data_IF_571146128013
#
_entry.id   IF_571146128013
#
_cell.length_a   1.000
_cell.length_b   1.000
_cell.length_c   1.000
_cell.angle_alpha   90.00
_cell.angle_beta   90.00
_cell.angle_gamma   90.00
#
_symmetry.space_group_name_H-M   'P 1'
#
loop_
_entity.id
_entity.type
_entity.pdbx_description
1 polymer ?
#
# COMPACT_ATOMS: atom_id res chain seq x y z
N UNK A 1 7.01 -0.41 -12.42
CA UNK A 1 6.78 0.94 -12.77
C UNK A 1 7.60 1.80 -13.11
N UNK A 2 6.68 2.68 -14.46
CA UNK A 2 7.44 3.85 -15.11
C UNK A 2 7.33 5.07 -14.13
N UNK A 3 8.69 5.75 -14.15
CA UNK A 3 8.74 6.86 -13.39
C UNK A 3 7.39 7.95 -13.31
N UNK A 4 6.79 8.25 -14.57
CA UNK A 4 5.97 8.81 -13.96
C UNK A 4 4.53 8.78 -13.00
N UNK A 5 4.43 6.73 -12.66
CA UNK A 5 3.75 6.52 -11.59
C UNK A 5 4.79 6.60 -10.60
N UNK A 6 5.81 6.69 -10.22
CA UNK A 6 6.91 6.84 -9.55
C UNK A 6 6.55 8.02 -8.73
N UNK A 7 6.48 9.08 -9.73
CA UNK A 7 5.93 10.47 -8.88
C UNK A 7 4.66 10.40 -8.22
N UNK A 8 3.99 9.81 -8.91
CA UNK A 8 2.09 9.65 -8.85
C UNK A 8 2.12 8.74 -7.35
N UNK A 9 3.21 7.95 -6.88
CA UNK A 9 3.07 7.00 -5.73
C UNK A 9 3.52 8.00 -4.95
N UNK A 10 4.82 8.59 -4.94
CA UNK A 10 5.38 9.61 -3.84
C UNK A 10 4.45 10.65 -3.41
N UNK A 11 3.64 11.23 -4.10
CA UNK A 11 2.54 12.35 -4.02
C UNK A 11 1.48 11.54 -2.65
N UNK A 12 1.18 10.39 -3.05
CA UNK A 12 -0.04 9.36 -2.70
C UNK A 12 0.57 9.12 -0.96
N UNK A 13 2.05 8.72 -1.26
CA UNK A 13 2.54 8.37 0.04
C UNK A 13 2.70 9.52 1.21
N UNK A 14 3.18 10.68 0.43
CA UNK A 14 3.50 11.94 1.45
C UNK A 14 1.77 12.42 1.78
N UNK A 15 0.54 12.15 1.04
CA UNK A 15 -0.48 12.54 1.36
C UNK A 15 -1.48 11.88 1.97
N UNK A 16 -1.09 10.56 2.59
CA UNK A 16 -1.21 9.72 3.46
C UNK A 16 -0.37 9.16 4.55
N UNK A 17 1.07 9.31 4.40
CA UNK A 17 1.60 9.60 5.75
C UNK A 17 2.01 10.81 6.70
N UNK A 18 0.95 10.44 7.84
CA UNK A 18 0.72 11.10 8.61
C UNK A 18 1.06 10.60 10.92
N UNK A 19 2.37 10.60 9.95
CA UNK A 19 3.24 10.11 10.99
C UNK A 19 2.73 10.79 12.62
N UNK A 20 2.48 10.19 13.53
CA UNK A 20 1.51 10.30 14.58
C UNK A 20 2.40 9.28 16.19
N UNK A 21 2.88 10.09 17.28
CA UNK A 21 2.91 9.17 18.26
C UNK A 21 3.70 8.06 17.74
N UNK A 22 3.50 6.83 17.94
CA UNK A 22 4.04 5.25 17.59
C UNK A 22 4.06 5.30 16.63
N UNK A 23 3.03 5.23 15.69
CA UNK A 23 3.12 5.32 14.27
C UNK A 23 3.85 6.02 13.20
N UNK A 24 4.97 5.35 13.10
CA UNK A 24 5.85 5.94 12.07
C UNK A 24 6.60 5.51 10.97
N UNK A 25 6.15 4.71 10.44
CA UNK A 25 6.70 3.78 9.57
C UNK A 25 5.80 3.57 8.39
N UNK A 26 6.36 3.17 7.03
CA UNK A 26 5.85 2.76 6.02
C UNK A 26 6.15 1.03 6.19
N UNK A 27 4.76 0.68 5.47
CA UNK A 27 5.08 -0.58 4.84
C UNK A 27 5.01 -1.30 3.32
N UNK A 28 6.21 -1.68 3.03
CA UNK A 28 6.08 -2.71 1.14
C UNK A 28 6.39 -3.65 1.15
N UNK A 29 5.53 -4.33 0.27
CA UNK A 29 6.10 -5.62 -0.48
C UNK A 29 7.47 -5.61 -0.45
N UNK A 30 8.28 -6.60 -0.48
CA UNK A 30 9.78 -7.14 -0.24
C UNK A 30 9.80 -7.20 -1.49
N UNK A 31 8.62 -8.03 -2.91
CA UNK A 31 9.10 -7.75 -3.94
C UNK A 31 8.96 -6.10 -4.86
N UNK A 32 8.80 -5.48 -4.18
CA UNK A 32 8.57 -4.20 -4.94
C UNK A 32 9.95 -3.77 -5.68
N UNK A 33 9.55 -3.05 -6.48
CA UNK A 33 10.80 -2.28 -7.14
C UNK A 33 12.07 -1.52 -6.34
N UNK A 34 12.54 -1.26 -6.33
CA UNK A 34 13.68 -0.43 -5.72
C UNK A 34 13.37 1.21 -6.17
N UNK A 35 12.34 1.64 -7.26
CA UNK A 35 12.62 3.00 -7.14
C UNK A 35 11.15 3.29 -6.37
N UNK A 36 10.01 2.42 -6.08
CA UNK A 36 9.49 2.49 -4.82
C UNK A 36 9.89 2.40 -3.66
N UNK A 37 10.67 1.40 -3.12
CA UNK A 37 11.17 1.47 -2.11
C UNK A 37 12.37 2.91 -1.38
N UNK A 38 12.52 3.53 -2.75
CA UNK A 38 13.37 4.95 -2.77
C UNK A 38 12.36 6.22 -2.72
N UNK A 39 10.90 6.30 -3.00
CA UNK A 39 9.96 6.99 -3.19
C UNK A 39 9.39 6.81 -1.86
N UNK A 40 9.25 5.92 -1.11
CA UNK A 40 9.10 5.80 0.42
C UNK A 40 9.79 6.31 1.41
N UNK A 41 11.45 5.93 0.75
CA UNK A 41 12.45 6.25 1.67
C UNK A 41 12.23 8.12 1.91
N UNK A 42 11.94 8.59 0.79
CA UNK A 42 12.27 10.17 0.29
C UNK A 42 11.14 10.73 1.02
N UNK A 43 9.78 10.08 1.48
CA UNK A 43 9.02 10.73 2.22
C UNK A 43 9.01 10.52 3.79
N UNK A 44 9.62 9.65 4.28
CA UNK A 44 10.36 9.02 5.80
C UNK A 44 11.33 10.38 5.76
N UNK A 45 12.22 10.59 5.06
CA UNK A 45 13.34 11.76 5.05
C UNK A 45 12.74 13.13 5.50
N UNK A 46 11.67 13.08 4.43
CA UNK A 46 11.04 14.57 4.61
C UNK A 46 10.12 14.52 5.99
N UNK A 47 9.97 13.56 6.50
CA UNK A 47 9.38 13.84 7.82
C UNK A 47 10.12 13.51 8.90
N UNK A 48 11.19 13.70 8.59
CA UNK A 48 12.47 13.58 9.89
C UNK A 48 13.17 11.84 10.38
N UNK A 49 11.93 11.37 9.63
CA UNK A 49 12.26 9.36 10.07
C UNK A 49 13.31 9.05 9.26
N UNK A 50 13.80 8.12 9.87
CA UNK A 50 15.10 7.04 9.37
C UNK A 50 14.74 5.92 8.34
N UNK A 51 14.84 6.14 6.90
CA UNK A 51 14.20 4.73 6.58
C UNK A 51 14.51 3.23 7.21
N UNK A 52 15.75 3.59 8.09
CA UNK A 52 16.48 1.75 7.85
C UNK A 52 15.83 1.49 8.94
N UNK A 53 14.65 2.28 9.97
CA UNK A 53 14.39 2.04 11.19
C UNK A 53 12.60 1.67 10.77
N UNK A 54 12.27 2.57 9.71
CA UNK A 54 10.54 3.12 9.22
C UNK A 54 10.19 2.51 8.12
N UNK A 55 11.12 1.86 7.50
CA UNK A 55 10.86 0.89 6.52
C UNK A 55 10.59 -0.41 6.52
N UNK A 56 9.25 -0.74 6.35
CA UNK A 56 9.05 -2.49 6.54
C UNK A 56 8.80 -2.59 4.87
N UNK A 57 9.96 -3.89 5.31
CA UNK A 57 9.50 -4.68 3.85
C UNK A 57 9.08 -6.39 3.73
N UNK A 58 8.07 -6.34 3.75
CA UNK A 58 7.35 -7.63 3.95
C UNK A 58 8.14 -8.81 3.19
N UNK A 59 8.84 -9.75 3.42
CA UNK A 59 9.60 -10.94 2.66
C UNK A 59 8.28 -11.76 2.48
N UNK A 60 8.43 -12.96 1.36
CA UNK A 60 7.57 -14.24 1.35
C UNK A 60 8.17 -14.86 1.97
N UNK A 61 7.67 -16.23 2.51
CA UNK A 61 8.47 -17.39 3.26
C UNK A 61 9.47 -18.04 2.37
N UNK A 62 10.74 -18.51 2.94
CA UNK A 62 11.69 -18.97 2.66
C UNK A 62 11.07 -20.35 0.89
N UNK A 63 11.61 -19.42 0.08
CA UNK A 63 11.17 -20.48 -1.46
C UNK A 63 9.74 -20.38 -1.47
N UNK A 64 9.18 -19.36 -1.56
CA UNK A 64 8.10 -18.82 -2.16
C UNK A 64 8.27 -17.58 -2.86
N UNK A 65 7.54 -17.02 -3.91
CA UNK A 65 7.64 -16.52 -4.81
C UNK A 65 7.30 -14.97 -4.74
N UNK A 66 5.85 -14.98 -3.32
CA UNK A 66 5.07 -14.18 -3.05
C UNK A 66 4.70 -14.30 -2.16
N UNK A 67 4.36 -12.89 -1.33
CA UNK A 67 3.88 -12.77 0.39
C UNK A 67 2.97 -13.38 0.27
N UNK A 68 2.63 -14.31 1.24
CA UNK A 68 1.18 -14.73 1.24
C UNK A 68 0.24 -14.08 2.15
N UNK A 69 -1.03 -13.71 1.87
CA UNK A 69 -2.21 -13.16 2.09
C UNK A 69 -2.54 -12.83 3.73
N UNK A 70 -2.37 -13.72 4.35
CA UNK A 70 -2.58 -14.26 5.64
C UNK A 70 -1.71 -13.48 6.63
N UNK A 71 -0.12 -13.96 5.77
CA UNK A 71 0.99 -13.38 6.67
C UNK A 71 1.10 -11.85 6.54
N UNK A 72 0.63 -11.01 5.34
CA UNK A 72 0.20 -9.46 5.81
C UNK A 72 -0.64 -9.35 6.39
N UNK A 73 -1.65 -9.81 6.26
CA UNK A 73 -2.91 -9.27 6.96
C UNK A 73 -2.75 -9.63 8.90
N UNK A 74 -1.50 -10.84 9.05
CA UNK A 74 -1.13 -10.81 10.38
C UNK A 74 -0.30 -10.20 10.66
N UNK A 75 0.51 -9.34 10.03
CA UNK A 75 1.48 -8.63 10.04
C UNK A 75 0.74 -7.47 10.42
N UNK A 76 -0.27 -6.79 9.44
CA UNK A 76 -0.60 -5.49 9.87
C UNK A 76 -1.97 -5.76 11.03
N UNK A 77 -2.21 -6.99 11.64
CA UNK A 77 -3.26 -6.99 12.65
C UNK A 77 -1.96 -6.48 13.86
N UNK A 78 -1.10 -7.18 13.76
CA UNK A 78 0.03 -7.57 15.15
C UNK A 78 0.58 -6.26 14.99
N UNK A 79 1.62 -5.49 14.05
CA UNK A 79 2.24 -4.26 13.70
C UNK A 79 1.73 -3.10 13.50
N UNK A 80 0.57 -3.10 12.80
CA UNK A 80 0.14 -2.26 12.08
C UNK A 80 -0.04 -0.76 12.49
N UNK A 81 -0.19 -0.95 14.35
CA UNK A 81 -0.21 0.54 15.15
C UNK A 81 0.89 1.07 14.99
N UNK A 82 2.37 0.66 14.25
CA UNK A 82 3.63 1.15 14.12
C UNK A 82 3.59 2.41 12.88
N UNK A 83 2.84 1.74 11.74
CA UNK A 83 2.88 2.07 10.38
C UNK A 83 1.38 3.04 10.10
N UNK A 84 2.19 4.24 9.40
CA UNK A 84 1.35 5.18 8.92
C UNK A 84 0.53 4.84 7.91
N UNK A 85 0.94 4.10 7.04
CA UNK A 85 0.64 3.48 5.30
C UNK A 85 1.45 2.44 5.02
N UNK A 86 0.09 1.47 4.29
CA UNK A 86 1.15 0.35 3.51
C UNK A 86 0.91 0.68 2.26
N UNK A 87 1.90 0.47 1.19
CA UNK A 87 1.65 0.14 -0.01
C UNK A 87 1.79 -1.17 -0.29
N UNK A 88 1.22 -2.16 -1.29
CA UNK A 88 1.02 -2.99 -1.56
C UNK A 88 0.79 -3.57 -2.88
N UNK A 89 1.41 -4.75 -3.53
CA UNK A 89 0.25 -5.45 -4.83
C UNK A 89 -0.78 -5.88 -4.48
N UNK A 90 -1.74 -5.58 -5.14
CA UNK A 90 -3.01 -5.95 -4.85
C UNK A 90 -3.43 -7.99 -4.95
N UNK A 91 -3.35 -8.47 -4.07
CA UNK A 91 -3.35 -10.22 -4.16
C UNK A 91 -4.37 -10.84 -5.10
N UNK A 92 -3.95 -11.82 -5.58
CA UNK A 92 -4.67 -12.30 -7.45
C UNK A 92 -6.40 -12.55 -6.54
N UNK A 93 -6.85 -12.45 -5.40
CA UNK A 93 -7.79 -12.31 -4.82
C UNK A 93 -8.54 -11.32 -4.23
N UNK A 94 -9.97 -10.91 -4.44
CA UNK A 94 -10.40 -10.01 -4.21
C UNK A 94 -10.66 -10.33 -2.49
N UNK A 95 -11.29 -11.45 -1.76
CA UNK A 95 -11.05 -11.69 -0.34
C UNK A 95 -9.73 -11.46 0.41
N UNK A 96 -9.05 -11.49 0.18
CA UNK A 96 -7.53 -11.79 0.03
C UNK A 96 -7.30 -10.38 0.06
N UNK A 97 -7.28 -9.53 -0.56
CA UNK A 97 -7.65 -7.74 -0.81
C UNK A 97 -8.21 -7.01 0.15
N UNK A 98 -9.61 -7.74 0.55
CA UNK A 98 -10.56 -7.10 1.17
C UNK A 98 -9.59 -7.15 2.99
N UNK A 99 -9.42 -8.69 3.05
CA UNK A 99 -9.14 -9.23 4.08
C UNK A 99 -7.50 -8.40 4.66
N UNK A 100 -6.88 -8.13 4.09
CA UNK A 100 -5.40 -7.23 4.04
C UNK A 100 -6.53 -6.09 4.40
N UNK A 101 -6.73 -5.17 4.10
CA UNK A 101 -7.17 -3.68 3.92
C UNK A 101 -8.07 -3.70 5.67
N UNK A 102 -9.49 -4.82 5.86
CA UNK A 102 -9.54 -4.69 7.07
C UNK A 102 -8.34 -4.87 7.97
N UNK A 103 -7.55 -6.04 8.11
CA UNK A 103 -6.28 -5.67 9.33
C UNK A 103 -5.42 -4.53 9.04
N UNK A 104 -5.15 -3.91 8.04
CA UNK A 104 -4.38 -2.67 7.76
C UNK A 104 -5.59 -1.46 8.59
N UNK A 105 -6.72 -0.92 8.49
CA UNK A 105 -7.58 -0.70 8.59
C UNK A 105 -7.74 -0.22 10.71
N UNK A 106 -8.05 -1.98 10.91
CA UNK A 106 -8.17 -1.61 11.94
C UNK A 106 -7.35 -2.06 12.84
N UNK A 107 -5.92 -1.87 12.38
CA UNK A 107 -4.87 -0.83 13.35
C UNK A 107 -4.53 0.03 12.73
N UNK A 108 -5.47 0.65 12.32
CA UNK A 108 -5.59 1.99 11.73
C UNK A 108 -4.07 2.43 10.71
N UNK A 109 -3.59 1.98 10.32
CA UNK A 109 -2.94 2.01 9.26
C UNK A 109 -3.80 1.99 8.61
N UNK A 110 -2.81 3.41 6.93
CA UNK A 110 -4.24 3.31 6.15
C UNK A 110 -3.19 2.49 4.90
N UNK A 111 -4.07 2.05 4.16
CA UNK A 111 -3.35 1.16 2.54
C UNK A 111 -3.94 1.91 1.40
N UNK A 112 -2.84 1.31 0.72
CA UNK A 112 -2.61 1.96 -0.53
C UNK A 112 -2.84 0.62 -1.49
N UNK A 113 -3.35 0.56 -2.90
CA UNK A 113 -3.02 -0.71 -3.71
C UNK A 113 -2.78 -0.12 -5.00
N UNK A 114 -1.26 -1.40 -5.42
CA UNK A 114 -0.90 -1.16 -6.60
C UNK A 114 -1.66 -2.02 -7.69
N UNK A 115 -2.76 -1.68 -8.14
CA UNK A 115 -3.56 -2.48 -9.47
C UNK A 115 -2.79 -2.10 -10.88
N UNK A 116 -1.95 -1.83 -10.88
CA UNK A 116 -1.19 -1.38 -11.93
C UNK A 116 -0.35 -2.82 -13.16
N UNK A 117 -0.73 -3.82 -12.47
CA UNK A 117 -0.43 -5.55 -12.88
C UNK A 117 -1.49 -6.51 -12.67
N UNK A 118 -2.78 -5.89 -11.80
CA UNK A 118 -3.65 -6.31 -11.71
C UNK A 118 -4.69 -6.89 -13.36
N UNK A 119 -4.32 -8.00 -13.73
CA UNK A 119 -5.13 -8.90 -14.55
C UNK A 119 -6.06 -10.05 -14.60
N UNK A 120 -7.15 -9.21 -13.78
CA UNK A 120 -7.95 -10.25 -13.10
C UNK A 120 -9.27 -10.26 -14.13
N UNK A 121 -9.57 -11.20 -15.09
CA UNK A 121 -10.32 -11.92 -15.99
C UNK A 121 -11.62 -11.56 -15.75
N UNK A 122 -12.42 -10.21 -16.25
CA UNK A 122 -13.89 -10.02 -16.49
C UNK A 122 -14.07 -9.67 -14.61
N UNK A 123 -13.36 -8.43 -14.27
CA UNK A 123 -13.52 -7.76 -13.32
C UNK A 123 -12.56 -6.26 -13.39
N UNK A 124 -13.85 -5.46 -13.58
CA UNK A 124 -13.04 -4.16 -14.23
C UNK A 124 -12.94 -3.45 -12.66
N UNK A 125 -11.88 -3.15 -12.47
CA UNK A 125 -11.35 -1.92 -11.49
C UNK A 125 -11.86 -0.52 -11.20
N UNK A 126 -12.78 0.01 -10.49
CA UNK A 126 -13.20 1.80 -10.96
C UNK A 126 -12.92 1.87 -9.23
N UNK A 127 -13.65 2.85 -9.04
CA UNK A 127 -13.58 3.73 -7.93
C UNK A 127 -14.73 3.47 -6.73
N UNK A 128 -15.80 2.56 -7.12
CA UNK A 128 -17.03 2.31 -6.69
C UNK A 128 -16.51 0.98 -5.73
N UNK A 129 -15.96 0.02 -6.63
CA UNK A 129 -15.16 -1.31 -6.04
C UNK A 129 -13.95 -0.91 -5.09
N UNK A 130 -13.10 -0.17 -5.48
CA UNK A 130 -12.53 0.38 -4.36
C UNK A 130 -12.77 0.56 -3.00
N UNK A 131 -14.00 1.59 -2.92
CA UNK A 131 -15.06 1.89 -2.14
C UNK A 131 -15.26 0.83 -1.20
N UNK A 132 -15.80 -0.19 -1.81
CA UNK A 132 -16.17 -1.48 -1.55
C UNK A 132 -14.84 -2.27 -0.68
N UNK A 133 -14.74 -2.52 -1.58
CA UNK A 133 -12.95 -3.14 -0.68
C UNK A 133 -12.74 -2.30 0.59
N UNK A 134 -12.40 -1.40 0.72
CA UNK A 134 -12.05 0.14 2.06
C UNK A 134 -10.86 0.22 1.71
N UNK A 135 -10.13 0.25 0.57
CA UNK A 135 -9.05 0.46 -0.31
C UNK A 135 -9.20 2.51 0.34
N UNK A 136 -7.56 3.02 1.42
CA UNK A 136 -7.50 4.66 1.23
C UNK A 136 -7.40 5.18 0.29
N UNK A 137 -5.75 4.38 -1.13
CA UNK A 137 -5.70 4.69 -2.01
C UNK A 137 -5.70 3.53 -3.14
N UNK A 138 -5.22 3.53 -4.61
CA UNK A 138 -5.16 2.97 -5.38
C UNK A 138 -4.53 3.53 -6.71
N UNK A 139 -3.90 3.39 -7.38
CA UNK A 139 -3.09 3.43 -8.78
C UNK A 139 -2.94 2.23 -9.44
N UNK A 140 -3.93 2.53 -10.67
CA UNK A 140 -3.84 1.39 -12.01
C UNK A 140 -3.67 1.43 -13.32
N UNK A 141 -4.49 0.89 -13.87
CA UNK A 141 -4.44 1.25 -15.34
C UNK A 141 -5.40 0.84 -16.15
N UNK A 142 -6.23 1.78 -16.99
CA UNK A 142 -6.77 1.96 -18.04
C UNK A 142 -6.77 2.31 -19.42
N UNK A 143 -6.05 0.82 -19.59
CA UNK A 143 -5.73 1.33 -21.05
C UNK A 143 -4.12 2.12 -20.92
N UNK A 144 -3.73 2.84 -21.57
CA UNK A 144 -2.69 3.71 -21.46
C UNK A 144 -2.73 4.44 -20.24
N UNK A 145 -3.52 5.05 -19.48
CA UNK A 145 -3.94 5.86 -18.77
C UNK A 145 -3.54 5.54 -17.55
N UNK A 146 -2.82 6.06 -16.50
CA UNK A 146 -2.72 6.06 -15.32
C UNK A 146 -4.18 6.20 -14.26
N UNK A 147 -4.19 5.81 -13.37
CA UNK A 147 -5.94 6.01 -12.50
C UNK A 147 -5.05 5.88 -11.64
N UNK A 148 -5.96 6.95 -10.46
CA UNK A 148 -5.58 7.38 -8.92
C UNK A 148 -7.14 7.44 -8.51
N UNK A 149 -7.38 6.59 -7.40
CA UNK A 149 -8.30 6.77 -6.05
C UNK A 149 -8.13 7.28 -5.35
N UNK A 150 -8.12 8.30 -4.48
CA UNK A 150 -8.24 8.40 -3.34
C UNK A 150 -9.59 8.35 -2.36
N UNK A 151 -9.43 7.96 -1.28
CA UNK A 151 -10.67 8.00 0.04
C UNK A 151 -10.10 9.39 0.08
N UNK A 152 -11.38 10.47 0.14
CA UNK A 152 -11.26 11.57 0.96
C UNK A 152 -11.62 11.19 2.62
N UNK A 153 -10.34 11.77 3.25
CA UNK A 153 -10.32 11.69 4.67
C UNK A 153 -11.80 12.08 5.23
N UNK A 154 -12.43 10.77 6.10
CA UNK A 154 -13.67 11.39 6.76
C UNK A 154 -13.14 12.80 7.57
N UNK A 155 -13.34 14.10 7.41
CA UNK A 155 -13.16 15.12 8.26
C UNK A 155 -13.20 14.55 9.65
N UNK A 156 -12.21 14.62 10.33
CA UNK A 156 -11.84 14.48 11.89
C UNK A 156 -12.94 15.39 12.63
#
# INVERSE_FOLDING_TARGET
MPESQITVLRDLLAAYYRPEGFRLGIVLSGGCAEQVAAAASDVLTAHGQAPARRLARLLPRPGEPAERPEDVAGFLEKYGHEYAVAWLPAPAREADLIAITAAARGSGCAIGWDLTGWDVTGSAVDEARLREWGADFALWRDGERVRVYTRTPLSS
#
